data_IF_956832754600
#
_entry.id   IF_956832754600
#
_cell.length_a   1.000
_cell.length_b   1.000
_cell.length_c   1.000
_cell.angle_alpha   90.00
_cell.angle_beta   90.00
_cell.angle_gamma   90.00
#
_symmetry.space_group_name_H-M   'P 1'
#
loop_
_entity.id
_entity.type
_entity.pdbx_description
1 polymer ?
#
# COMPACT_ATOMS: atom_id res chain seq x y z
N UNK A 1 -34.60 3.07 27.39
CA UNK A 1 -33.48 1.26 27.85
C UNK A 1 -32.56 1.91 27.14
N UNK A 2 -31.08 2.40 28.18
CA UNK A 2 -29.91 3.01 26.90
C UNK A 2 -28.98 2.33 27.27
N UNK A 3 -28.14 1.75 26.07
CA UNK A 3 -27.19 0.89 26.69
C UNK A 3 -26.13 1.68 25.87
N UNK A 4 -25.02 1.68 27.11
CA UNK A 4 -23.86 2.51 27.23
C UNK A 4 -22.94 1.31 27.26
N UNK A 5 -22.43 1.06 25.73
CA UNK A 5 -21.11 0.32 26.43
C UNK A 5 -19.99 0.94 25.63
N UNK A 6 -19.24 1.31 26.36
CA UNK A 6 -18.13 1.79 26.82
C UNK A 6 -16.47 0.44 26.94
N UNK A 7 -16.27 0.35 25.75
CA UNK A 7 -15.25 -1.02 25.91
C UNK A 7 -14.70 -0.49 24.71
N UNK A 8 -13.41 -0.27 24.18
CA UNK A 8 -12.37 -0.31 22.70
C UNK A 8 -12.33 -1.89 22.63
N UNK A 9 -12.84 -2.37 21.68
CA UNK A 9 -12.60 -3.28 20.95
C UNK A 9 -13.78 -3.68 19.67
N UNK A 10 -13.68 -2.94 18.68
CA UNK A 10 -14.49 -2.87 17.62
C UNK A 10 -15.11 -4.33 16.78
N UNK A 11 -15.95 -5.23 17.25
CA UNK A 11 -16.43 -6.27 16.98
C UNK A 11 -16.11 -6.53 15.42
N UNK A 12 -15.65 -6.66 15.05
CA UNK A 12 -16.16 -6.91 12.90
C UNK A 12 -17.58 -8.19 13.15
N UNK A 13 -18.62 -7.18 12.62
CA UNK A 13 -20.00 -7.88 11.99
C UNK A 13 -19.28 -9.12 11.18
N UNK A 14 -19.78 -9.99 11.57
CA UNK A 14 -20.24 -11.35 10.84
C UNK A 14 -21.10 -11.53 10.18
N UNK A 15 -21.12 -11.08 9.08
CA UNK A 15 -22.08 -11.14 7.90
C UNK A 15 -22.23 -10.48 6.59
N UNK A 16 -21.41 -9.88 5.47
CA UNK A 16 -21.08 -9.27 4.49
C UNK A 16 -20.68 -9.33 3.30
N UNK A 17 -21.19 -9.62 2.09
CA UNK A 17 -19.85 -10.12 1.08
C UNK A 17 -18.98 -8.94 0.96
N UNK A 18 -18.92 -7.83 1.94
CA UNK A 18 -17.70 -6.85 1.00
C UNK A 18 -16.60 -6.87 2.45
N UNK A 19 -15.83 -6.10 1.98
CA UNK A 19 -15.04 -5.82 2.85
C UNK A 19 -14.73 -3.89 3.05
N UNK A 20 -14.63 -3.34 4.59
CA UNK A 20 -15.07 -2.27 4.56
C UNK A 20 -13.73 -1.30 5.14
N UNK A 21 -13.37 -0.45 4.83
CA UNK A 21 -12.55 0.70 5.49
C UNK A 21 -12.38 1.57 5.31
N UNK A 22 -11.40 2.70 6.18
CA UNK A 22 -11.61 4.14 5.71
C UNK A 22 -11.34 4.20 4.33
N UNK A 23 -10.03 3.64 4.37
CA UNK A 23 -8.84 4.21 3.37
C UNK A 23 -9.01 3.39 2.29
N UNK A 24 -10.32 2.64 1.95
CA UNK A 24 -10.18 1.87 0.44
C UNK A 24 -11.63 1.79 -0.06
N UNK A 25 -12.70 2.80 1.07
CA UNK A 25 -14.48 2.31 1.03
C UNK A 25 -14.44 0.89 1.38
N UNK A 26 -15.70 0.39 0.38
CA UNK A 26 -15.64 -1.11 0.43
C UNK A 26 -15.74 -1.88 -0.85
N UNK A 27 -15.54 -3.13 -0.34
CA UNK A 27 -14.71 -3.72 -1.54
C UNK A 27 -15.57 -5.26 -1.30
N UNK A 28 -16.03 -5.39 -3.14
CA UNK A 28 -16.79 -6.88 -2.83
C UNK A 28 -15.66 -8.34 -2.17
N UNK A 29 -16.21 -8.77 -1.51
CA UNK A 29 -15.97 -10.64 -1.62
C UNK A 29 -15.18 -11.19 -2.59
N UNK A 30 -14.15 -11.54 -3.14
CA UNK A 30 -13.23 -11.74 -4.29
C UNK A 30 -13.01 -10.72 -5.17
N UNK A 31 -13.28 -9.63 -4.83
CA UNK A 31 -12.46 -8.26 -5.44
C UNK A 31 -11.47 -8.02 -4.65
N UNK A 32 -10.37 -7.07 -6.06
CA UNK A 32 -9.18 -6.35 -5.29
C UNK A 32 -9.15 -4.78 -6.09
N UNK A 33 -8.77 -4.69 -5.32
CA UNK A 33 -8.95 -2.77 -5.19
C UNK A 33 -7.69 -2.41 -4.93
N UNK A 34 -7.84 -1.16 -5.85
CA UNK A 34 -5.91 -0.95 -6.63
C UNK A 34 -5.34 0.27 -6.00
N UNK A 35 -4.55 0.80 -4.81
CA UNK A 35 -4.65 2.43 -4.72
C UNK A 35 -2.93 2.31 -5.81
N UNK A 36 -3.31 3.23 -6.58
CA UNK A 36 -2.14 3.15 -7.43
C UNK A 36 -0.95 4.77 -7.07
N UNK A 37 -1.62 5.46 -5.94
CA UNK A 37 -1.34 6.63 -5.15
C UNK A 37 -0.27 6.11 -4.29
N UNK A 38 -0.52 5.25 -3.71
CA UNK A 38 0.37 4.25 -2.67
C UNK A 38 0.80 3.08 -3.24
N UNK A 39 0.74 2.89 -4.55
CA UNK A 39 0.92 1.30 -4.98
C UNK A 39 0.62 0.17 -4.54
N UNK A 40 -0.38 -0.19 -3.69
CA UNK A 40 -1.10 -1.22 -2.92
C UNK A 40 -2.35 -1.35 -3.54
N UNK A 41 -2.15 -3.10 -3.40
CA UNK A 41 -3.71 -3.90 -3.76
C UNK A 41 -4.20 -4.40 -2.28
N UNK A 42 -5.31 -4.27 -2.63
CA UNK A 42 -6.19 -4.44 -1.36
C UNK A 42 -7.31 -5.99 -1.64
N UNK A 43 -6.96 -7.16 -1.22
CA UNK A 43 -7.58 -8.10 -1.94
C UNK A 43 -8.83 -8.41 -1.02
N UNK A 44 -10.04 -8.57 -0.70
CA UNK A 44 -11.04 -8.81 0.15
C UNK A 44 -11.54 -10.59 -0.23
N UNK A 45 -11.28 -11.04 1.06
CA UNK A 45 -11.39 -12.66 0.87
C UNK A 45 -11.99 -13.56 2.05
N UNK A 46 -13.33 -13.70 1.81
CA UNK A 46 -13.93 -13.99 3.02
C UNK A 46 -14.72 -13.32 4.27
N UNK A 47 -14.67 -11.84 3.72
CA UNK A 47 -14.72 -10.98 4.83
C UNK A 47 -13.73 -10.46 5.53
N UNK A 48 -12.10 -10.69 5.32
CA UNK A 48 -10.75 -10.31 5.55
C UNK A 48 -10.57 -9.91 4.67
N UNK A 49 -9.66 -8.52 4.60
CA UNK A 49 -9.10 -7.89 3.68
C UNK A 49 -7.63 -7.59 3.79
N UNK A 50 -6.80 -8.29 2.71
CA UNK A 50 -5.17 -8.38 2.75
C UNK A 50 -4.68 -7.32 2.09
N UNK A 51 -4.03 -6.49 2.35
CA UNK A 51 -3.17 -5.45 1.98
C UNK A 51 -1.81 -5.83 1.59
N UNK A 52 -1.09 -5.76 -0.05
CA UNK A 52 0.08 -6.04 -0.25
C UNK A 52 0.05 -4.70 -1.14
N UNK A 53 1.60 -4.18 -0.47
CA UNK A 53 2.32 -2.57 -0.85
C UNK A 53 3.61 -3.08 -1.70
N UNK A 54 4.69 -1.80 -2.10
CA UNK A 54 5.97 -2.37 -2.58
C UNK A 54 6.22 -2.31 -0.90
N UNK A 55 7.62 -3.31 -0.77
CA UNK A 55 8.32 -3.43 0.22
C UNK A 55 8.74 -2.08 0.52
N UNK A 56 9.50 -1.39 1.79
CA UNK A 56 10.30 -0.73 2.07
C UNK A 56 11.87 -0.10 0.80
N UNK A 57 11.79 0.06 -0.20
CA UNK A 57 13.11 0.06 -0.69
C UNK A 57 13.16 1.78 -0.39
N UNK A 58 14.62 2.05 0.01
CA UNK A 58 15.70 2.77 0.18
C UNK A 58 16.39 2.96 -0.48
N UNK A 59 16.92 4.39 -0.83
CA UNK A 59 17.89 4.98 -2.20
C UNK A 59 19.13 5.06 -0.94
N UNK A 60 19.93 4.72 -0.65
CA UNK A 60 21.11 4.63 0.06
C UNK A 60 22.58 5.12 -0.92
N UNK A 61 23.16 5.82 -0.68
CA UNK A 61 24.58 6.49 -1.62
C UNK A 61 24.25 7.96 -2.32
N UNK A 62 23.20 8.29 -2.59
CA UNK A 62 23.00 9.91 -3.28
C UNK A 62 21.80 10.63 -3.14
N UNK A 63 21.74 12.23 -1.78
CA UNK A 63 20.37 12.66 -1.96
C UNK A 63 19.62 13.20 -2.75
N UNK A 64 20.49 13.42 -4.17
CA UNK A 64 20.16 14.30 -5.19
C UNK A 64 19.01 12.92 -5.98
N UNK A 65 19.37 12.11 -5.65
CA UNK A 65 18.40 11.08 -6.23
C UNK A 65 16.99 10.70 -5.33
N UNK A 66 15.88 10.48 -5.89
CA UNK A 66 14.58 9.86 -5.56
C UNK A 66 13.95 8.25 -6.17
N UNK A 67 13.35 7.76 -5.21
CA UNK A 67 12.69 6.52 -6.12
C UNK A 67 11.39 7.03 -6.54
N UNK A 68 11.39 7.36 -7.73
CA UNK A 68 9.63 7.50 -8.44
C UNK A 68 8.89 6.59 -8.51
N UNK A 69 7.99 6.23 -8.12
CA UNK A 69 7.01 5.39 -8.42
C UNK A 69 6.67 5.41 -10.17
N UNK A 70 6.38 4.47 -10.61
CA UNK A 70 5.86 4.26 -12.29
C UNK A 70 4.30 4.23 -11.83
N UNK A 71 3.55 4.92 -12.89
CA UNK A 71 2.12 4.93 -13.03
C UNK A 71 1.60 3.73 -13.29
N UNK A 72 0.85 3.09 -12.58
CA UNK A 72 0.57 1.92 -13.10
C UNK A 72 -0.46 1.05 -12.02
N UNK A 73 -1.08 -0.25 -11.79
CA UNK A 73 -1.20 -1.05 -10.75
C UNK A 73 -0.27 -2.15 -9.91
N UNK A 74 -0.38 -2.22 -8.92
CA UNK A 74 0.68 -2.95 -7.80
C UNK A 74 0.59 -4.31 -8.54
N UNK A 75 1.47 -4.93 -9.30
CA UNK A 75 3.02 -4.64 -8.94
C UNK A 75 3.79 -3.97 -10.00
N UNK A 76 3.03 -3.59 -10.73
CA UNK A 76 3.92 -2.63 -11.99
C UNK A 76 4.28 -1.19 -11.26
N UNK A 77 3.27 -0.67 -10.72
CA UNK A 77 4.13 0.53 -10.08
C UNK A 77 4.97 -0.04 -8.62
N UNK A 78 5.12 -1.18 -8.12
CA UNK A 78 6.64 -0.97 -7.73
C UNK A 78 7.81 -1.54 -8.83
N UNK A 79 7.81 -1.10 -9.68
CA UNK A 79 9.08 -0.93 -10.70
C UNK A 79 9.67 0.29 -10.44
N UNK A 80 10.02 0.93 -9.12
CA UNK A 80 10.63 2.16 -8.83
C UNK A 80 11.60 2.33 -9.51
N UNK A 81 11.69 3.37 -10.65
CA UNK A 81 13.19 3.69 -11.35
C UNK A 81 13.84 5.18 -10.21
N UNK A 82 15.07 4.90 -10.28
CA UNK A 82 16.02 6.21 -9.62
C UNK A 82 15.56 7.35 -11.03
N UNK A 83 15.00 8.14 -9.78
CA UNK A 83 15.39 9.20 -10.54
C UNK A 83 16.46 10.79 -10.05
N UNK A 84 17.28 10.98 -10.66
CA UNK A 84 18.27 12.04 -9.86
C UNK A 84 18.23 13.41 -10.68
N UNK A 85 18.67 14.12 -10.23
CA UNK A 85 18.43 15.67 -10.51
C UNK A 85 19.88 15.80 -11.00
N UNK A 86 19.64 16.93 -12.34
CA UNK A 86 21.15 16.73 -13.39
C UNK A 86 22.20 17.46 -12.40
N UNK A 87 23.37 16.53 -12.56
CA UNK A 87 24.37 16.55 -11.98
C UNK A 87 25.00 15.82 -10.78
N UNK A 88 23.92 14.72 -10.66
CA UNK A 88 23.94 13.77 -9.75
C UNK A 88 24.78 12.69 -10.18
N UNK A 89 25.74 12.36 -9.38
CA UNK A 89 26.59 10.67 -9.74
C UNK A 89 25.90 9.87 -9.28
N UNK A 90 25.29 9.13 -10.35
CA UNK A 90 24.42 7.48 -10.50
C UNK A 90 25.48 6.32 -9.65
N UNK A 91 27.04 6.91 -10.12
CA UNK A 91 27.90 5.00 -9.49
C UNK A 91 27.90 4.54 -8.40
N UNK A 92 27.22 5.18 -7.49
CA UNK A 92 27.23 5.07 -5.90
C UNK A 92 25.71 4.70 -5.67
N UNK A 93 24.73 4.64 -6.46
CA UNK A 93 23.66 4.25 -5.80
C UNK A 93 22.92 3.58 -5.69
N UNK A 94 22.43 2.41 -4.89
CA UNK A 94 21.73 1.39 -4.19
C UNK A 94 20.67 1.29 -3.75
N UNK A 95 19.42 0.52 -4.06
CA UNK A 95 18.32 0.17 -4.39
C UNK A 95 18.36 -0.95 -2.70
N UNK A 96 18.10 -0.22 -1.74
CA UNK A 96 17.94 -1.57 -0.60
C UNK A 96 16.29 -2.07 -0.19
N UNK A 97 15.62 -2.65 -0.62
CA UNK A 97 14.08 -2.89 -0.42
C UNK A 97 14.67 -4.41 0.80
N UNK A 98 13.92 -4.07 1.91
CA UNK A 98 13.60 -4.50 2.83
C UNK A 98 12.26 -5.10 3.00
N UNK A 99 12.43 -6.46 2.68
CA UNK A 99 11.37 -7.72 2.77
C UNK A 99 11.33 -8.07 3.65
#
# INVERSE_FOLDING_TARGET
MVLVLDGSQRERKKNIGYCENESFGRIPVGETYYNDEACEQIVCSHGFFYGQGCGQSQLVGNPNCRLVARPGHYPDCCRMHVECDEGADMSNVVVSSTG
#
